data_IF_870584914490
#
_entry.id   IF_870584914490
#
_cell.length_a   1.000
_cell.length_b   1.000
_cell.length_c   1.000
_cell.angle_alpha   90.00
_cell.angle_beta   90.00
_cell.angle_gamma   90.00
#
_symmetry.space_group_name_H-M   'P 1'
#
loop_
_entity.id
_entity.type
_entity.pdbx_description
1 polymer ?
#
# COMPACT_ATOMS: atom_id res chain seq x y z
N UNK A 1 27.35 7.89 -8.17
CA UNK A 1 27.47 6.83 -10.11
C UNK A 1 27.48 5.65 -8.99
N UNK A 2 26.44 4.67 -9.20
CA UNK A 2 26.26 3.38 -8.79
C UNK A 2 26.92 2.72 -9.35
N UNK A 3 28.36 1.35 -8.24
CA UNK A 3 28.49 0.93 -9.77
C UNK A 3 28.16 -0.45 -10.19
N UNK A 4 28.57 -1.28 -11.36
CA UNK A 4 28.22 -2.53 -12.08
C UNK A 4 27.65 -3.68 -10.73
N UNK A 5 28.73 -3.59 -9.95
CA UNK A 5 28.67 -4.45 -8.74
C UNK A 5 27.43 -4.64 -7.99
N UNK A 6 27.22 -3.05 -7.81
CA UNK A 6 25.99 -3.15 -7.12
C UNK A 6 24.15 -3.02 -8.11
N UNK A 7 24.38 -2.66 -9.25
CA UNK A 7 23.21 -2.86 -9.93
C UNK A 7 23.14 -4.15 -10.25
N UNK A 8 24.76 -5.12 -10.34
CA UNK A 8 24.21 -6.85 -10.24
C UNK A 8 23.65 -7.35 -9.11
N UNK A 9 24.17 -6.88 -7.89
CA UNK A 9 23.98 -7.49 -6.61
C UNK A 9 22.52 -7.15 -6.67
N UNK A 10 21.67 -6.13 -6.76
CA UNK A 10 20.64 -5.26 -6.86
C UNK A 10 19.79 -6.41 -7.18
N UNK A 11 19.84 -6.65 -9.07
CA UNK A 11 18.89 -7.18 -9.70
C UNK A 11 18.95 -9.13 -9.44
N UNK A 12 20.27 -9.24 -8.61
CA UNK A 12 19.86 -10.53 -7.75
C UNK A 12 19.18 -10.21 -6.61
N UNK A 13 18.81 -9.50 -5.92
CA UNK A 13 18.26 -9.45 -5.20
C UNK A 13 17.05 -9.17 -5.27
N UNK A 14 16.31 -8.32 -6.44
CA UNK A 14 14.89 -8.20 -7.32
C UNK A 14 14.53 -10.30 -7.55
N UNK A 15 15.70 -10.74 -7.82
CA UNK A 15 15.64 -11.92 -9.16
C UNK A 15 14.51 -13.21 -7.50
N UNK A 16 16.03 -12.94 -6.49
CA UNK A 16 15.58 -13.94 -5.35
C UNK A 16 14.25 -13.51 -4.73
N UNK A 17 13.84 -12.07 -4.75
CA UNK A 17 12.77 -12.06 -3.95
C UNK A 17 11.50 -12.48 -5.21
N UNK A 18 11.56 -12.38 -6.11
CA UNK A 18 10.41 -12.64 -7.14
C UNK A 18 9.97 -14.33 -7.36
N UNK A 19 11.49 -14.95 -6.79
CA UNK A 19 11.40 -16.02 -6.38
C UNK A 19 10.56 -16.90 -5.39
N UNK A 20 11.11 -16.12 -4.00
CA UNK A 20 10.70 -15.90 -2.95
C UNK A 20 9.21 -15.93 -3.03
N UNK A 21 8.37 -15.15 -3.84
CA UNK A 21 6.73 -14.78 -3.67
C UNK A 21 6.21 -15.66 -4.60
N UNK A 22 6.87 -15.90 -5.80
CA UNK A 22 6.33 -17.66 -6.54
C UNK A 22 6.10 -18.48 -6.09
N UNK A 23 7.28 -18.85 -4.57
CA UNK A 23 7.01 -20.00 -4.19
C UNK A 23 6.03 -20.02 -2.97
N UNK A 24 6.13 -18.89 -2.08
CA UNK A 24 4.93 -18.62 -1.01
C UNK A 24 3.66 -18.79 -1.97
N UNK A 25 3.45 -17.93 -2.64
CA UNK A 25 1.92 -18.32 -3.45
C UNK A 25 1.88 -19.57 -4.00
N UNK A 26 2.26 -20.35 -3.77
CA UNK A 26 2.19 -22.23 -3.87
C UNK A 26 1.56 -22.60 -2.80
N UNK A 27 1.74 -22.03 -1.52
CA UNK A 27 1.45 -22.16 -0.38
C UNK A 27 0.22 -21.73 0.25
N UNK A 28 0.14 -20.22 -0.34
CA UNK A 28 -1.00 -19.87 0.67
C UNK A 28 -2.12 -19.50 -0.22
N UNK A 29 -3.40 -19.81 0.63
CA UNK A 29 -4.56 -19.95 -0.33
C UNK A 29 -4.58 -18.79 -1.82
N UNK A 30 -5.58 -19.31 -2.65
CA UNK A 30 -5.21 -18.39 -3.98
C UNK A 30 -6.81 -17.48 -3.95
N UNK A 31 -8.05 -18.36 -3.42
CA UNK A 31 -9.28 -17.80 -3.14
C UNK A 31 -9.96 -18.56 -2.17
N UNK A 32 -11.46 -18.38 -1.63
CA UNK A 32 -11.65 -19.21 -0.56
C UNK A 32 -12.15 -20.66 -1.19
N UNK A 33 -12.02 -21.12 -2.59
CA UNK A 33 -12.12 -22.67 -3.06
C UNK A 33 -10.96 -22.88 -3.32
N UNK A 34 -9.92 -22.61 -3.39
CA UNK A 34 -8.79 -23.11 -4.39
C UNK A 34 -7.44 -22.81 -3.43
N UNK A 35 -6.79 -23.60 -2.66
CA UNK A 35 -5.32 -23.42 -2.01
C UNK A 35 -5.22 -24.52 -1.22
N UNK A 36 -3.65 -24.88 -0.34
CA UNK A 36 -2.89 -26.06 -0.16
C UNK A 36 -4.39 -26.29 1.16
N UNK A 37 -4.45 -25.21 2.07
CA UNK A 37 -5.61 -25.51 3.16
C UNK A 37 -7.41 -25.82 2.70
N UNK A 38 -7.29 -25.38 1.54
CA UNK A 38 -8.53 -25.25 0.91
C UNK A 38 -9.39 -26.75 0.21
N UNK A 39 -10.28 -27.27 1.25
CA UNK A 39 -11.19 -28.65 1.44
C UNK A 39 -11.20 -28.76 -0.08
N UNK A 40 -11.30 -29.67 -0.63
CA UNK A 40 -11.86 -30.10 -2.45
C UNK A 40 -11.31 -29.21 -3.57
N UNK A 41 -10.27 -28.83 -3.19
CA UNK A 41 -9.06 -27.86 -4.18
C UNK A 41 -8.63 -29.28 -5.55
N UNK A 42 -9.10 -28.35 -6.76
CA UNK A 42 -8.89 -29.34 -7.94
C UNK A 42 -7.25 -29.49 -8.30
N UNK A 43 -7.00 -31.13 -8.23
CA UNK A 43 -5.45 -31.13 -8.25
C UNK A 43 -5.32 -30.68 -9.86
N UNK A 44 -5.42 -30.37 -10.97
CA UNK A 44 -5.81 -29.99 -11.78
C UNK A 44 -5.30 -28.30 -11.69
N UNK A 45 -5.58 -27.60 -11.31
CA UNK A 45 -5.65 -26.61 -10.86
C UNK A 45 -4.37 -26.41 -10.33
N UNK A 46 -3.93 -27.07 -9.28
CA UNK A 46 -2.56 -27.03 -8.49
C UNK A 46 -1.80 -27.08 -9.62
N UNK A 47 -1.79 -28.27 -10.71
CA UNK A 47 -0.55 -28.44 -11.83
C UNK A 47 -0.45 -27.38 -12.41
N UNK A 48 -1.81 -26.88 -12.90
CA UNK A 48 -1.88 -25.56 -14.25
C UNK A 48 -0.93 -24.58 -13.12
N UNK A 49 -0.96 -24.98 -11.82
CA UNK A 49 -0.35 -23.34 -11.06
C UNK A 49 1.23 -23.78 -10.84
N UNK A 50 1.46 -24.92 -10.88
CA UNK A 50 2.67 -25.36 -10.84
C UNK A 50 3.85 -24.98 -11.76
N UNK A 51 2.89 -25.74 -12.90
CA UNK A 51 3.50 -25.24 -13.79
C UNK A 51 3.41 -23.91 -14.47
N UNK A 52 3.03 -23.04 -14.58
CA UNK A 52 2.73 -21.34 -14.44
C UNK A 52 3.86 -20.91 -13.80
N UNK A 53 4.18 -21.54 -12.39
CA UNK A 53 5.18 -20.72 -11.15
C UNK A 53 6.77 -21.40 -12.08
N UNK A 54 6.52 -22.45 -12.57
CA UNK A 54 8.04 -23.38 -13.55
C UNK A 54 8.19 -22.17 -14.45
N UNK A 55 7.45 -22.13 -14.96
CA UNK A 55 7.50 -20.64 -16.14
C UNK A 55 7.95 -19.61 -15.50
N UNK A 56 7.73 -19.09 -14.71
CA UNK A 56 7.93 -17.89 -14.17
C UNK A 56 9.46 -17.58 -13.63
N UNK A 57 9.76 -18.89 -12.79
CA UNK A 57 11.10 -19.10 -12.43
C UNK A 57 11.71 -19.80 -13.59
N UNK A 58 11.64 -20.14 -14.81
CA UNK A 58 12.49 -20.40 -15.73
C UNK A 58 13.23 -18.37 -15.69
N UNK A 59 12.01 -18.24 -16.61
CA UNK A 59 11.87 -16.34 -16.55
C UNK A 59 13.46 -15.78 -15.81
N UNK A 60 13.29 -16.09 -14.28
CA UNK A 60 14.42 -16.07 -13.79
C UNK A 60 15.93 -16.64 -13.74
N UNK A 61 15.55 -17.95 -13.80
CA UNK A 61 17.01 -18.88 -14.23
C UNK A 61 17.80 -18.33 -15.11
N UNK A 62 16.92 -18.04 -16.93
CA UNK A 62 17.23 -17.69 -17.91
C UNK A 62 18.22 -16.15 -17.65
N UNK A 63 18.03 -15.60 -16.42
CA UNK A 63 18.53 -14.09 -16.23
C UNK A 63 19.04 -13.04 -16.88
N UNK A 64 19.99 -12.92 -17.54
CA UNK A 64 20.15 -11.87 -18.69
C UNK A 64 20.33 -12.35 -20.03
N UNK A 65 20.66 -14.03 -20.21
CA UNK A 65 20.71 -14.78 -21.45
C UNK A 65 18.73 -14.88 -21.99
N UNK A 66 18.24 -14.52 -21.17
CA UNK A 66 16.71 -14.55 -21.93
C UNK A 66 16.48 -13.13 -22.45
N UNK A 67 16.35 -12.73 -23.95
CA UNK A 67 15.61 -11.03 -23.95
C UNK A 67 14.36 -11.21 -23.16
N UNK A 68 13.54 -9.37 -22.72
CA UNK A 68 13.23 -9.19 -22.03
C UNK A 68 11.50 -9.31 -23.09
N UNK A 69 11.40 -9.62 -24.24
CA UNK A 69 10.53 -10.39 -24.73
C UNK A 69 9.65 -12.03 -23.96
N UNK A 70 11.08 -12.75 -24.09
CA UNK A 70 11.00 -14.32 -23.92
C UNK A 70 10.50 -14.15 -22.21
N UNK A 71 10.89 -13.27 -21.67
CA UNK A 71 11.07 -13.32 -20.06
C UNK A 71 9.37 -13.03 -19.73
N UNK A 72 8.68 -11.72 -20.65
CA UNK A 72 7.89 -11.18 -20.89
C UNK A 72 6.74 -12.47 -20.91
N UNK A 73 6.74 -12.91 -21.83
CA UNK A 73 6.29 -14.22 -22.79
C UNK A 73 6.27 -15.55 -21.42
N UNK A 74 7.38 -15.76 -20.88
CA UNK A 74 7.38 -16.82 -19.60
C UNK A 74 6.48 -16.26 -18.57
N UNK A 75 6.08 -15.26 -18.58
CA UNK A 75 5.15 -14.91 -17.21
C UNK A 75 3.55 -14.41 -17.56
N UNK A 76 3.25 -14.78 -19.05
CA UNK A 76 2.06 -14.40 -19.23
C UNK A 76 0.84 -15.76 -18.77
N UNK A 77 1.51 -17.16 -19.56
CA UNK A 77 0.15 -18.13 -18.40
C UNK A 77 -0.07 -17.79 -16.95
N UNK A 78 1.22 -17.07 -15.82
CA UNK A 78 0.85 -17.08 -14.95
C UNK A 78 0.06 -15.96 -14.45
N UNK A 79 0.08 -14.57 -15.30
CA UNK A 79 -0.72 -13.36 -15.38
C UNK A 79 -2.58 -13.67 -15.89
N UNK A 80 -2.15 -14.65 -16.86
CA UNK A 80 -3.78 -15.21 -17.47
C UNK A 80 -4.26 -16.06 -16.14
N UNK A 81 -3.70 -16.73 -15.58
CA UNK A 81 -3.98 -17.56 -14.68
C UNK A 81 -4.96 -16.49 -13.28
N UNK A 82 -4.05 -15.31 -13.18
CA UNK A 82 -4.43 -14.40 -12.05
C UNK A 82 -5.76 -13.95 -12.85
N UNK A 83 -5.97 -13.43 -13.80
CA UNK A 83 -6.88 -12.82 -14.34
C UNK A 83 -8.08 -13.84 -14.46
N UNK A 84 -8.16 -15.14 -14.58
CA UNK A 84 -8.80 -16.34 -14.59
C UNK A 84 -9.54 -16.33 -13.48
N UNK A 85 -8.63 -16.12 -11.95
CA UNK A 85 -9.29 -15.97 -10.46
C UNK A 85 -10.36 -14.70 -10.63
N UNK A 86 -9.44 -13.70 -10.82
CA UNK A 86 -10.31 -12.12 -11.41
C UNK A 86 -11.25 -12.44 -11.43
N UNK A 87 -11.94 -13.26 -12.77
CA UNK A 87 -12.61 -13.11 -13.74
C UNK A 87 -13.48 -14.22 -13.09
N UNK A 88 -13.53 -15.24 -12.68
CA UNK A 88 -14.48 -16.26 -11.65
C UNK A 88 -15.13 -15.53 -10.32
N UNK A 89 -14.49 -14.84 -9.80
CA UNK A 89 -14.76 -13.94 -8.34
C UNK A 89 -15.87 -13.22 -9.21
N UNK A 90 -15.74 -12.33 -10.41
CA UNK A 90 -16.80 -11.38 -11.05
C UNK A 90 -17.87 -12.07 -11.28
N UNK A 91 -17.80 -13.44 -12.27
CA UNK A 91 -18.88 -14.26 -12.03
C UNK A 91 -19.41 -14.17 -11.28
N UNK A 92 -18.74 -15.69 -10.05
CA UNK A 92 -19.56 -15.74 -9.39
C UNK A 92 -20.22 -14.91 -8.19
N UNK A 93 -19.63 -13.45 -7.47
CA UNK A 93 -19.99 -12.06 -7.52
C UNK A 93 -21.62 -11.99 -8.29
N UNK A 94 -21.58 -11.71 -9.70
CA UNK A 94 -22.99 -11.64 -10.35
C UNK A 94 -23.78 -12.61 -10.14
N UNK A 95 -23.68 -14.09 -10.30
CA UNK A 95 -23.91 -14.87 -10.48
C UNK A 95 -24.78 -15.06 -9.04
N UNK A 96 -24.05 -14.46 -7.67
CA UNK A 96 -25.26 -15.02 -6.54
C UNK A 96 -24.97 -13.97 -5.74
N UNK A 97 -25.05 -13.14 -6.14
CA UNK A 97 -25.36 -11.54 -5.75
C UNK A 97 -26.59 -11.87 -5.30
N UNK A 98 -26.83 -11.01 -3.95
CA UNK A 98 -28.22 -10.93 -3.36
C UNK A 98 -28.48 -12.41 -2.42
N UNK A 99 -27.91 -13.47 -2.35
CA UNK A 99 -27.50 -14.37 -1.71
C UNK A 99 -26.90 -14.75 -0.93
N UNK A 100 -26.66 -15.72 0.13
CA UNK A 100 -25.89 -15.57 1.14
C UNK A 100 -24.68 -16.44 0.77
N UNK A 101 -24.41 -16.71 -0.61
CA UNK A 101 -22.93 -17.74 -0.88
C UNK A 101 -22.06 -16.73 -1.13
N UNK A 102 -21.02 -16.48 -0.36
CA UNK A 102 -19.99 -15.78 -0.81
C UNK A 102 -18.88 -16.13 -2.06
N UNK A 103 -18.78 -14.86 -2.70
CA UNK A 103 -17.99 -14.76 -3.57
C UNK A 103 -16.50 -15.64 -3.70
N UNK A 104 -15.76 -16.09 -4.16
CA UNK A 104 -14.69 -16.57 -4.09
C UNK A 104 -13.27 -15.69 -3.73
N UNK A 105 -13.65 -14.49 -3.89
CA UNK A 105 -12.45 -13.47 -3.99
C UNK A 105 -10.98 -13.72 -4.63
N UNK A 106 -9.74 -13.03 -4.50
CA UNK A 106 -8.25 -13.31 -5.13
C UNK A 106 -8.00 -13.18 -3.20
N UNK A 107 -7.43 -13.98 -3.07
CA UNK A 107 -6.20 -14.30 -1.68
C UNK A 107 -4.77 -13.87 -2.07
N UNK A 108 -3.98 -14.11 -0.85
CA UNK A 108 -2.31 -13.79 -0.59
C UNK A 108 -1.95 -14.62 -1.44
N UNK A 109 -2.15 -16.27 -1.93
CA UNK A 109 -1.65 -16.71 -2.68
C UNK A 109 -1.32 -16.03 -4.34
N UNK A 110 -2.49 -15.32 -4.21
CA UNK A 110 -2.79 -14.64 -6.28
C UNK A 110 -2.05 -13.27 -5.51
N UNK A 111 -1.99 -12.67 -4.74
CA UNK A 111 -1.21 -11.04 -4.78
C UNK A 111 0.52 -11.44 -4.81
N UNK A 112 0.63 -12.44 -4.41
CA UNK A 112 2.39 -13.34 -3.58
C UNK A 112 2.63 -13.48 -5.06
N UNK A 113 1.66 -14.04 -6.17
CA UNK A 113 2.01 -14.73 -6.86
C UNK A 113 2.38 -13.58 -8.25
N UNK A 114 1.33 -12.87 -8.61
CA UNK A 114 1.20 -11.74 -9.33
C UNK A 114 2.15 -10.31 -9.47
N UNK A 115 2.84 -10.62 -7.76
CA UNK A 115 4.16 -9.82 -7.53
C UNK A 115 5.09 -10.28 -7.91
N UNK A 116 5.19 -11.16 -7.63
CA UNK A 116 6.43 -12.44 -7.77
C UNK A 116 6.42 -12.38 -9.74
N UNK A 117 5.39 -12.74 -10.51
CA UNK A 117 5.42 -13.01 -11.64
C UNK A 117 6.08 -11.31 -12.54
N UNK A 118 5.46 -10.57 -12.08
CA UNK A 118 5.37 -9.06 -12.75
C UNK A 118 7.09 -8.44 -12.20
N UNK A 119 7.44 -8.74 -11.29
CA UNK A 119 8.87 -8.70 -11.05
C UNK A 119 10.15 -9.71 -11.85
N UNK A 120 9.85 -10.94 -12.08
CA UNK A 120 10.27 -11.51 -13.09
C UNK A 120 10.26 -11.51 -14.67
N UNK A 121 9.01 -10.50 -15.10
CA UNK A 121 8.74 -10.46 -16.23
C UNK A 121 10.01 -8.81 -16.69
N UNK A 122 10.20 -8.66 -15.25
CA UNK A 122 10.94 -6.87 -15.95
C UNK A 122 12.09 -7.06 -16.24
N UNK A 123 12.41 -6.28 -17.13
CA UNK A 123 13.73 -5.79 -17.98
C UNK A 123 15.11 -5.77 -16.51
N UNK A 124 15.91 -6.02 -17.16
CA UNK A 124 17.10 -6.32 -15.66
C UNK A 124 17.74 -4.45 -16.05
N UNK A 125 18.18 -3.95 -14.60
CA UNK A 125 18.40 -2.73 -14.94
C UNK A 125 20.26 -2.66 -15.44
N UNK A 126 20.29 -1.83 -16.22
CA UNK A 126 22.05 -2.31 -16.97
C UNK A 126 22.86 -0.77 -16.94
N UNK A 127 21.25 0.06 -16.58
CA UNK A 127 22.07 1.60 -16.39
C UNK A 127 22.74 2.22 -17.97
N UNK A 128 22.07 2.16 -19.16
CA UNK A 128 22.65 2.27 -20.37
C UNK A 128 21.44 2.09 -21.12
N UNK A 129 21.18 2.64 -22.31
CA UNK A 129 19.73 2.32 -23.41
C UNK A 129 19.18 1.74 -23.09
N UNK A 130 18.73 0.37 -22.61
CA UNK A 130 17.80 -0.20 -22.24
C UNK A 130 17.04 0.46 -21.21
N UNK A 131 17.10 1.18 -20.41
CA UNK A 131 16.05 2.16 -19.29
C UNK A 131 14.97 2.68 -20.16
N UNK A 132 15.23 2.82 -21.08
CA UNK A 132 14.04 3.68 -22.20
C UNK A 132 12.85 2.21 -22.50
N UNK A 133 13.09 1.42 -22.50
CA UNK A 133 12.27 -0.13 -22.36
C UNK A 133 11.87 -0.61 -20.86
N UNK A 134 12.67 0.02 -19.99
CA UNK A 134 12.04 -0.16 -18.33
C UNK A 134 11.10 1.04 -18.30
N UNK A 135 11.26 2.57 -18.59
CA UNK A 135 10.70 3.74 -18.58
C UNK A 135 9.03 3.20 -19.32
N UNK A 136 9.56 2.39 -20.63
CA UNK A 136 7.71 1.85 -20.77
C UNK A 136 7.12 1.05 -20.17
N UNK A 137 7.70 -0.04 -19.16
CA UNK A 137 6.96 -0.73 -18.48
C UNK A 137 6.58 0.20 -17.24
N UNK A 138 7.44 1.02 -17.00
CA UNK A 138 6.81 2.48 -16.20
C UNK A 138 5.46 3.13 -16.60
N UNK A 139 5.56 3.22 -17.34
CA UNK A 139 4.61 3.77 -18.20
C UNK A 139 3.11 2.71 -18.13
N UNK A 140 2.83 1.64 -18.14
CA UNK A 140 2.03 0.71 -17.82
C UNK A 140 1.21 0.92 -16.73
N UNK A 141 1.68 1.60 -16.08
CA UNK A 141 1.76 1.47 -13.92
C UNK A 141 0.48 2.43 -13.87
N UNK A 142 -0.27 3.31 -15.07
CA UNK A 142 -1.27 4.25 -14.62
C UNK A 142 -2.37 3.34 -15.32
N UNK A 143 -2.28 2.56 -16.39
CA UNK A 143 -3.38 1.05 -16.71
C UNK A 143 -3.95 0.51 -15.21
N UNK A 144 -2.97 0.00 -14.27
CA UNK A 144 -3.24 -0.35 -13.44
C UNK A 144 -4.52 0.14 -12.42
N UNK A 145 -3.70 1.57 -12.24
CA UNK A 145 -4.42 2.22 -11.33
C UNK A 145 -5.72 2.78 -11.82
N UNK A 146 -6.22 2.92 -13.19
CA UNK A 146 -7.49 3.03 -13.82
C UNK A 146 -8.25 1.62 -13.73
N UNK A 147 -7.72 0.55 -14.05
CA UNK A 147 -8.30 -0.38 -13.93
C UNK A 147 -8.82 -0.79 -12.82
N UNK A 148 -8.20 -0.24 -11.64
CA UNK A 148 -8.36 -0.51 -10.09
C UNK A 148 -9.24 0.41 -9.68
N UNK A 149 -9.38 1.80 -10.33
CA UNK A 149 -10.55 2.49 -9.99
C UNK A 149 -11.96 2.38 -10.51
N UNK A 150 -11.86 1.84 -11.75
CA UNK A 150 -13.25 1.39 -12.33
C UNK A 150 -13.63 -0.22 -11.75
N UNK A 151 -12.55 -1.24 -11.96
CA UNK A 151 -13.33 -2.19 -11.10
C UNK A 151 -14.23 -1.80 -9.68
N UNK A 152 -13.55 -0.87 -8.79
CA UNK A 152 -13.78 -0.79 -7.62
C UNK A 152 -15.57 0.11 -7.83
N UNK A 153 -15.30 1.24 -8.74
CA UNK A 153 -16.92 1.67 -8.87
C UNK A 153 -17.36 0.93 -9.11
N UNK A 154 -17.31 -0.22 -10.31
CA UNK A 154 -18.36 -1.05 -10.69
C UNK A 154 -18.66 -2.06 -9.43
N UNK A 155 -17.79 -2.84 -8.20
CA UNK A 155 -18.03 -3.23 -7.38
C UNK A 155 -19.02 -2.36 -6.34
N UNK A 156 -19.18 -1.36 -5.85
CA UNK A 156 -19.69 -0.36 -5.50
C UNK A 156 -21.39 -0.40 -6.22
N UNK A 157 -21.37 -0.31 -7.41
CA UNK A 157 -22.68 -0.09 -7.79
C UNK A 157 -23.21 -1.22 -7.98
N UNK A 158 -22.30 -2.24 -8.33
CA UNK A 158 -23.26 -4.05 -7.75
C UNK A 158 -23.67 -4.34 -6.35
N UNK A 159 -22.83 -4.19 -5.35
CA UNK A 159 -23.12 -4.32 -4.25
C UNK A 159 -24.47 -3.18 -3.83
N UNK A 160 -24.93 -2.11 -4.12
CA UNK A 160 -25.55 -0.73 -4.12
C UNK A 160 -26.64 -1.44 -4.93
N UNK A 161 -26.35 -1.91 -6.02
CA UNK A 161 -27.88 -2.51 -6.73
C UNK A 161 -28.56 -3.69 -6.27
N UNK A 162 -27.37 -4.88 -5.79
CA UNK A 162 -28.24 -5.89 -4.80
C UNK A 162 -28.69 -5.54 -3.52
N UNK A 163 -28.31 -4.85 -3.01
CA UNK A 163 -28.68 -3.94 -1.45
C UNK A 163 -29.96 -3.46 -1.90
N UNK A 164 -30.35 -2.61 -2.92
CA UNK A 164 -31.47 -1.65 -3.04
C UNK A 164 -32.73 -3.12 -3.42
N UNK A 165 -32.23 -3.82 -3.96
CA UNK A 165 -33.28 -4.83 -4.87
C UNK A 165 -33.03 -5.90 -3.65
N UNK A 166 -32.59 -6.04 -2.59
CA UNK A 166 -32.77 -7.23 -1.27
C UNK A 166 -34.04 -5.47 -0.77
N UNK A 167 -33.33 -4.52 -0.18
CA UNK A 167 -34.36 -3.75 0.24
C UNK A 167 -35.79 -3.38 -0.45
N UNK A 168 -36.15 -3.54 -1.22
CA UNK A 168 -37.30 -3.30 -1.87
C UNK A 168 -38.51 -4.25 -1.61
N UNK A 169 -39.49 -3.57 -1.04
CA UNK A 169 -40.60 -4.78 -0.60
C UNK A 169 -41.18 -5.42 -1.71
N UNK A 170 -41.42 -6.92 -1.32
CA UNK A 170 -41.92 -7.95 -2.29
C UNK A 170 -43.79 -8.03 -1.77
N UNK A 171 -44.12 -6.91 -1.19
CA UNK A 171 -45.85 -7.57 -0.87
C UNK A 171 -46.07 -5.79 -0.15
N UNK A 172 -47.57 -5.75 0.51
CA UNK A 172 -48.25 -4.69 0.40
C UNK A 172 -47.19 -4.29 1.71
N UNK A 173 -46.59 -4.35 2.46
CA UNK A 173 -45.95 -3.67 3.72
C UNK A 173 -45.05 -2.83 3.06
N UNK A 174 -45.25 -1.64 2.86
CA UNK A 174 -44.58 -0.46 2.27
C UNK A 174 -42.88 -0.17 2.53
N UNK A 175 -42.28 0.92 1.99
CA UNK A 175 -40.99 0.97 2.13
C UNK A 175 -40.67 1.48 3.66
N UNK A 176 -40.05 0.89 4.26
CA UNK A 176 -40.16 0.67 5.97
C UNK A 176 -38.85 1.64 6.54
N UNK A 177 -38.43 1.52 7.73
CA UNK A 177 -37.03 1.94 8.12
C UNK A 177 -35.87 0.79 8.03
N UNK A 178 -36.30 -0.64 7.57
CA UNK A 178 -35.22 -0.94 7.62
C UNK A 178 -34.98 -1.24 6.47
N UNK A 179 -35.69 -0.79 5.59
CA UNK A 179 -35.43 -0.86 3.90
C UNK A 179 -34.30 0.73 3.78
N UNK A 180 -34.56 1.14 4.03
CA UNK A 180 -33.83 2.82 4.18
C UNK A 180 -32.31 2.65 5.26
N UNK A 181 -32.29 2.26 6.28
CA UNK A 181 -30.86 1.27 7.19
C UNK A 181 -30.31 0.62 6.80
N UNK A 182 -30.75 -0.29 5.34
CA UNK A 182 -29.68 -1.31 4.52
C UNK A 182 -29.03 -0.31 3.74
N UNK A 183 -30.52 0.34 3.12
CA UNK A 183 -29.47 1.19 2.22
C UNK A 183 -28.63 2.25 2.30
N UNK A 184 -29.09 2.88 3.34
CA UNK A 184 -28.12 4.17 3.87
C UNK A 184 -26.72 3.04 4.17
N UNK A 185 -26.75 2.45 4.96
CA UNK A 185 -25.22 1.47 5.08
C UNK A 185 -24.35 1.09 4.36
N UNK A 186 -25.11 0.88 3.11
CA UNK A 186 -24.43 0.10 1.45
C UNK A 186 -23.68 1.41 1.31
N UNK A 187 -24.43 2.81 1.20
CA UNK A 187 -23.93 3.58 0.84
C UNK A 187 -22.78 4.30 1.48
N UNK A 188 -22.55 3.96 2.72
CA UNK A 188 -21.47 4.92 3.33
C UNK A 188 -20.48 4.02 3.35
N UNK A 189 -20.63 2.11 3.22
CA UNK A 189 -19.50 1.42 3.08
C UNK A 189 -19.25 1.37 1.89
N UNK A 190 -19.70 1.77 0.79
CA UNK A 190 -19.23 1.37 -0.64
C UNK A 190 -18.35 2.85 -0.57
N UNK A 191 -18.69 3.92 -0.05
CA UNK A 191 -18.59 5.08 -0.43
C UNK A 191 -17.28 5.44 0.42
N UNK A 192 -16.71 4.91 1.57
CA UNK A 192 -16.12 4.61 2.21
C UNK A 192 -14.96 3.51 1.63
N UNK A 193 -15.03 2.76 1.45
CA UNK A 193 -14.08 1.83 0.42
C UNK A 193 -13.38 2.09 -0.68
N UNK A 194 -15.23 2.78 -1.63
CA UNK A 194 -14.11 3.65 -2.92
C UNK A 194 -13.03 4.71 -2.70
N UNK A 195 -13.64 5.69 -1.99
CA UNK A 195 -12.41 6.81 -1.54
C UNK A 195 -11.14 6.59 -0.96
N UNK A 196 -11.11 5.18 -0.28
CA UNK A 196 -9.79 4.55 0.30
C UNK A 196 -8.88 3.92 -0.84
N UNK A 197 -9.70 3.11 -2.15
CA UNK A 197 -9.28 2.62 -3.21
C UNK A 197 -9.21 3.80 -3.93
N UNK A 198 -9.83 5.18 -4.31
CA UNK A 198 -9.24 6.15 -5.18
C UNK A 198 -8.14 6.60 -4.66
N UNK A 199 -7.78 7.19 -3.60
CA UNK A 199 -6.36 7.64 -2.81
C UNK A 199 -5.68 6.66 -2.83
N UNK A 200 -5.24 5.60 -2.94
CA UNK A 200 -4.52 4.60 -3.17
C UNK A 200 -4.06 4.45 -4.23
N UNK A 201 -5.08 4.53 -5.66
CA UNK A 201 -4.85 3.81 -6.76
C UNK A 201 -4.27 5.18 -7.38
N UNK A 202 -5.12 6.39 -6.84
CA UNK A 202 -4.68 8.16 -7.62
C UNK A 202 -2.53 7.88 -7.40
N UNK A 203 -1.85 7.54 -6.62
CA UNK A 203 -0.45 7.54 -6.27
C UNK A 203 0.07 6.46 -7.65
N UNK A 204 -0.62 5.63 -7.78
CA UNK A 204 -0.06 4.62 -8.95
C UNK A 204 -0.01 5.50 -10.18
N UNK A 205 -1.14 6.30 -10.93
CA UNK A 205 -0.83 7.29 -11.42
C UNK A 205 -0.04 8.25 -11.65
N UNK A 206 0.30 9.18 -10.35
CA UNK A 206 1.03 9.91 -10.05
C UNK A 206 2.86 9.37 -10.39
N UNK A 207 3.22 10.49 -11.18
CA UNK A 207 4.78 10.15 -11.68
C UNK A 207 6.15 10.28 -10.86
N UNK A 208 5.71 11.17 -9.66
CA UNK A 208 6.69 11.79 -8.79
C UNK A 208 7.38 10.69 -7.61
N UNK A 209 8.62 10.30 -7.16
CA UNK A 209 9.06 9.80 -6.22
C UNK A 209 8.40 8.88 -5.30
N UNK A 210 8.05 10.27 -4.42
CA UNK A 210 7.01 10.18 -3.51
C UNK A 210 6.16 9.49 -3.38
N UNK A 211 4.95 9.49 -4.42
CA UNK A 211 4.05 8.06 -4.59
C UNK A 211 4.50 7.07 -5.13
N UNK A 212 4.97 6.73 -5.85
CA UNK A 212 6.18 5.56 -6.00
C UNK A 212 6.20 4.91 -5.13
N UNK A 213 6.90 5.48 -3.83
CA UNK A 213 7.77 5.04 -2.60
C UNK A 213 6.23 4.57 -1.36
N UNK A 214 5.33 5.51 -2.24
CA UNK A 214 4.42 5.09 -1.03
C UNK A 214 3.45 4.07 -1.45
N UNK A 215 3.23 3.88 -2.77
CA UNK A 215 2.45 2.61 -3.16
C UNK A 215 3.66 1.37 -3.02
N UNK A 216 4.91 1.23 -3.18
CA UNK A 216 5.98 0.01 -2.57
C UNK A 216 5.39 0.27 -1.56
N UNK A 217 5.46 0.93 -0.43
CA UNK A 217 4.78 0.80 0.96
C UNK A 217 3.88 -0.03 1.18
N UNK A 218 2.80 0.63 1.02
CA UNK A 218 1.34 0.13 0.67
C UNK A 218 1.73 -1.42 -0.08
N UNK A 219 1.89 -1.87 -0.77
CA UNK A 219 1.67 -2.90 -1.63
C UNK A 219 2.51 -4.24 -0.61
N UNK A 220 3.85 -3.09 -0.07
CA UNK A 220 4.72 -4.51 0.58
C UNK A 220 3.90 -4.66 1.93
N UNK A 221 3.60 -3.83 2.58
CA UNK A 221 2.36 -3.78 3.32
C UNK A 221 1.16 -4.96 3.35
N UNK A 222 0.76 -4.29 1.88
CA UNK A 222 -0.71 -5.36 1.43
C UNK A 222 -0.25 -6.99 1.34
N UNK A 223 1.12 -7.04 1.02
CA UNK A 223 1.68 -8.47 0.74
C UNK A 223 1.89 -8.89 2.40
N UNK A 224 2.49 -8.57 2.83
CA UNK A 224 2.53 -8.87 4.54
C UNK A 224 1.12 -9.09 5.54
N UNK A 225 0.23 -8.04 5.42
CA UNK A 225 -1.02 -8.33 5.74
C UNK A 225 -1.49 -9.60 5.80
N UNK A 226 -1.46 -9.63 4.08
CA UNK A 226 -2.27 -11.24 3.23
C UNK A 226 -1.58 -12.13 4.46
N UNK A 227 -0.14 -12.42 4.28
CA UNK A 227 0.61 -13.37 4.88
C UNK A 227 0.41 -14.03 6.18
N UNK A 228 0.10 -12.81 7.32
CA UNK A 228 -0.18 -12.30 8.60
C UNK A 228 -1.70 -12.74 8.53
N UNK A 229 -2.90 -12.03 8.17
CA UNK A 229 -3.77 -12.84 8.59
C UNK A 229 -4.62 -14.25 7.58
N UNK A 230 -3.79 -14.65 6.88
CA UNK A 230 -4.21 -16.20 6.40
C UNK A 230 -2.97 -17.42 7.13
N UNK A 231 -2.04 -16.69 7.91
CA UNK A 231 -1.30 -17.66 8.90
C UNK A 231 -2.06 -17.71 10.19
N UNK A 232 -2.32 -16.62 11.07
CA UNK A 232 -3.44 -16.80 12.34
C UNK A 232 -4.15 -17.13 12.11
N UNK A 233 -4.93 -17.90 13.25
CA UNK A 233 -5.84 -18.80 13.55
C UNK A 233 -7.40 -16.96 14.00
N UNK A 234 -6.81 -16.54 14.13
CA UNK A 234 -7.09 -15.05 14.79
C UNK A 234 -7.79 -14.36 13.18
N UNK A 235 -7.00 -15.05 12.31
CA UNK A 235 -7.11 -13.90 10.96
C UNK A 235 -8.42 -14.05 10.69
N UNK A 236 -9.39 -15.39 10.57
CA UNK A 236 -10.73 -15.74 10.19
C UNK A 236 -11.66 -13.98 10.82
N UNK A 237 -10.82 -13.80 12.14
CA UNK A 237 -12.07 -13.36 12.90
C UNK A 237 -11.90 -11.61 12.34
N UNK A 238 -10.23 -11.23 11.81
CA UNK A 238 -9.85 -10.44 11.42
C UNK A 238 -10.62 -10.05 9.74
N UNK A 239 -10.76 -11.02 8.69
CA UNK A 239 -10.92 -11.19 7.56
C UNK A 239 -11.96 -12.00 7.50
N UNK A 240 -13.32 -11.87 7.21
CA UNK A 240 -14.24 -13.02 6.69
C UNK A 240 -14.52 -13.03 5.46
N UNK A 241 -14.57 -12.39 4.51
CA UNK A 241 -15.27 -12.46 3.71
C UNK A 241 -14.19 -12.05 2.18
N UNK A 242 -13.30 -11.38 2.52
CA UNK A 242 -12.15 -10.91 1.80
C UNK A 242 -12.93 -9.59 1.27
N UNK A 243 -12.39 -8.52 1.99
CA UNK A 243 -12.66 -7.00 1.27
C UNK A 243 -12.04 -5.62 2.37
N UNK A 244 -12.73 -4.75 1.50
CA UNK A 244 -12.23 -3.05 2.30
C UNK A 244 -14.18 -3.05 2.14
N UNK A 245 -14.24 -3.09 3.92
CA UNK A 245 -15.24 -2.45 4.62
C UNK A 245 -16.78 -3.81 3.87
N UNK A 246 -16.96 -4.60 4.92
CA UNK A 246 -18.09 -5.58 4.75
C UNK A 246 -19.45 -5.53 5.79
N UNK A 247 -20.66 -5.21 5.15
CA UNK A 247 -21.44 -5.79 5.67
C UNK A 247 -22.30 -6.95 5.16
N UNK A 248 -22.03 -7.79 6.49
CA UNK A 248 -22.51 -9.46 5.98
C UNK A 248 -23.51 -9.58 6.04
N UNK A 249 -24.83 -9.20 5.88
CA UNK A 249 -26.13 -9.32 5.42
C UNK A 249 -26.50 -9.94 4.17
N UNK A 250 -25.81 -9.53 2.82
CA UNK A 250 -26.15 -9.68 1.65
C UNK A 250 -25.55 -9.16 0.25
N UNK A 251 -24.01 -8.78 0.36
CA UNK A 251 -23.03 -8.54 -0.46
C UNK A 251 -21.79 -9.26 -0.30
N UNK A 252 -21.48 -10.03 -1.61
CA UNK A 252 -19.98 -10.89 -1.53
C UNK A 252 -19.18 -10.15 -2.78
N UNK A 253 -19.20 -8.69 -2.90
CA UNK A 253 -18.04 -8.23 -3.63
C UNK A 253 -17.38 -7.67 -2.95
N UNK A 254 -16.25 -8.14 -2.64
CA UNK A 254 -15.02 -7.84 -2.01
C UNK A 254 -14.30 -6.17 -2.56
N UNK A 255 -13.94 -5.50 -1.74
CA UNK A 255 -13.31 -4.71 -2.59
C UNK A 255 -11.68 -4.61 -2.10
N UNK A 256 -11.08 -5.49 -3.52
CA UNK A 256 -9.88 -6.10 -3.79
C UNK A 256 -8.81 -4.77 -4.17
N UNK A 257 -8.52 -3.97 -3.25
CA UNK A 257 -7.51 -3.17 -4.13
C UNK A 257 -5.95 -3.67 -3.89
N UNK A 258 -5.95 -4.57 -3.54
CA UNK A 258 -4.90 -5.45 -2.48
C UNK A 258 -3.81 -6.20 -3.67
N UNK A 259 -4.52 -6.86 -5.09
CA UNK A 259 -4.06 -6.95 -6.31
C UNK A 259 -3.36 -6.15 -6.97
N UNK A 260 -4.04 -4.78 -7.10
CA UNK A 260 -3.31 -3.57 -7.66
C UNK A 260 -2.64 -2.77 -7.26
N UNK A 261 -2.52 -3.14 -5.65
CA UNK A 261 -1.29 -2.23 -4.89
C UNK A 261 -0.09 -3.64 -5.03
N UNK A 262 -0.21 -4.65 -5.16
CA UNK A 262 1.06 -5.14 -5.03
C UNK A 262 1.73 -5.68 -6.35
N UNK A 263 1.13 -5.61 -7.26
CA UNK A 263 1.28 -5.66 -8.54
C UNK A 263 2.03 -3.90 -8.50
N UNK A 264 1.31 -3.01 -8.33
CA UNK A 264 1.76 -1.68 -8.56
C UNK A 264 3.34 -1.14 -8.22
N UNK A 265 3.32 -1.86 -6.32
CA UNK A 265 4.68 -2.26 -6.18
C UNK A 265 5.71 -2.86 -6.95
N UNK A 266 5.18 -4.29 -7.13
CA UNK A 266 6.26 -4.79 -8.38
C UNK A 266 6.73 -4.40 -9.23
N UNK A 267 5.73 -3.18 -10.28
CA UNK A 267 6.53 -2.57 -10.71
C UNK A 267 7.20 -1.23 -10.80
N UNK A 268 7.44 -0.70 -9.53
CA UNK A 268 7.71 0.26 -9.23
C UNK A 268 9.05 0.23 -8.04
N UNK A 269 9.18 -0.68 -7.46
CA UNK A 269 9.82 -0.90 -6.31
C UNK A 269 11.61 -1.05 -6.87
N UNK A 270 11.92 -1.97 -7.92
CA UNK A 270 13.25 -2.27 -8.39
C UNK A 270 13.97 -0.75 -8.86
N UNK A 271 13.48 -0.09 -9.35
CA UNK A 271 13.69 1.06 -9.75
C UNK A 271 13.84 2.47 -8.91
N UNK A 272 12.76 2.53 -7.89
CA UNK A 272 12.35 3.57 -7.22
C UNK A 272 13.53 2.98 -5.70
N UNK A 273 13.73 1.75 -5.49
CA UNK A 273 14.62 2.02 -3.98
C UNK A 273 15.89 1.95 -4.86
N UNK A 274 16.47 1.32 -5.60
CA UNK A 274 17.89 1.37 -6.42
C UNK A 274 18.22 3.19 -6.60
N UNK A 275 17.14 3.77 -6.93
CA UNK A 275 17.70 5.22 -6.90
C UNK A 275 17.73 5.91 -5.87
N UNK A 276 16.79 5.76 -5.18
CA UNK A 276 17.35 6.19 -3.35
C UNK A 276 18.62 5.65 -2.78
N UNK A 277 18.93 4.30 -2.69
CA UNK A 277 19.81 3.52 -2.38
C UNK A 277 21.27 4.44 -2.97
N UNK A 278 21.13 5.04 -4.11
CA UNK A 278 22.18 5.58 -4.93
C UNK A 278 22.18 7.27 -4.75
N UNK A 279 21.28 7.66 -3.86
CA UNK A 279 21.43 9.32 -4.13
C UNK A 279 20.81 9.60 -2.18
N UNK A 280 22.01 9.86 -1.28
CA UNK A 280 21.73 10.25 -0.39
C UNK A 280 21.37 11.37 0.03
N UNK A 281 20.93 12.66 -1.18
CA UNK A 281 20.91 13.98 -0.57
C UNK A 281 19.11 14.31 -1.02
N UNK A 282 18.80 13.33 -1.81
CA UNK A 282 17.40 13.67 -2.22
C UNK A 282 16.29 12.69 -1.01
N UNK A 283 16.94 12.03 -0.38
CA UNK A 283 16.41 10.79 0.73
C UNK A 283 14.98 11.84 1.45
N UNK A 284 15.79 12.99 2.41
CA UNK A 284 15.31 13.56 3.64
C UNK A 284 13.68 13.81 3.74
N UNK A 285 13.31 14.75 2.62
CA UNK A 285 12.29 15.43 2.29
C UNK A 285 11.69 14.58 1.20
N UNK A 286 12.23 13.48 0.58
CA UNK A 286 10.83 12.70 0.03
C UNK A 286 10.64 11.84 0.83
N UNK A 287 11.46 11.18 2.14
CA UNK A 287 10.76 10.23 2.87
C UNK A 287 9.70 10.61 3.41
N UNK A 288 9.78 11.87 4.04
CA UNK A 288 9.21 12.58 4.99
C UNK A 288 7.80 12.58 3.79
N UNK A 289 7.66 13.29 2.83
CA UNK A 289 6.45 13.54 1.89
C UNK A 289 5.83 12.23 1.63
N UNK A 290 6.65 11.15 1.37
CA UNK A 290 5.95 9.45 1.35
C UNK A 290 5.52 9.12 2.85
N UNK A 291 5.56 9.72 3.61
CA UNK A 291 5.49 9.14 5.30
C UNK A 291 4.43 9.79 5.08
N UNK A 292 4.15 11.25 4.62
CA UNK A 292 2.63 12.25 4.75
C UNK A 292 1.91 11.63 3.98
N UNK A 293 2.09 10.84 2.70
CA UNK A 293 1.05 10.27 1.78
C UNK A 293 0.39 9.05 2.20
N UNK A 294 1.35 8.03 3.16
CA UNK A 294 0.97 7.30 4.14
C UNK A 294 -0.17 7.42 5.42
N UNK A 295 0.18 8.55 5.69
CA UNK A 295 -0.79 9.17 6.57
C UNK A 295 -2.33 9.68 5.83
N UNK A 296 -2.21 10.24 5.00
CA UNK A 296 -3.56 10.45 4.29
C UNK A 296 -4.33 8.90 4.15
N UNK A 297 -4.25 8.02 3.85
CA UNK A 297 -5.00 6.32 4.01
C UNK A 297 -5.06 6.13 5.26
N UNK A 298 -4.45 6.31 5.87
CA UNK A 298 -4.30 6.19 7.63
C UNK A 298 -5.73 6.83 7.87
N UNK A 299 -5.40 8.51 7.61
CA UNK A 299 -6.77 9.58 8.02
C UNK A 299 -8.04 9.21 7.54
N UNK A 300 -8.17 9.11 5.80
CA UNK A 300 -9.33 8.64 5.15
C UNK A 300 -10.12 7.49 5.65
N UNK A 301 -9.58 6.48 5.84
CA UNK A 301 -9.88 5.23 6.92
C UNK A 301 -10.61 5.14 8.04
N UNK A 302 -9.66 5.73 9.04
CA UNK A 302 -10.09 6.06 10.53
C UNK A 302 -11.09 6.91 10.80
N UNK A 303 -11.18 7.91 9.93
CA UNK A 303 -12.88 9.01 9.50
C UNK A 303 -13.55 8.16 8.93
N UNK A 304 -12.90 7.09 8.16
CA UNK A 304 -14.56 6.14 7.53
C UNK A 304 -14.62 5.24 8.32
N UNK A 305 -14.07 4.73 8.98
CA UNK A 305 -14.28 3.66 10.19
C UNK A 305 -15.24 4.62 10.80
N UNK A 306 -15.06 5.56 11.93
CA UNK A 306 -15.53 6.52 12.76
C UNK A 306 -17.63 6.86 11.83
N UNK A 307 -17.18 7.31 10.70
CA UNK A 307 -18.27 7.00 9.63
C UNK A 307 -19.38 5.79 10.18
N UNK A 308 -18.79 4.51 9.44
CA UNK A 308 -19.56 3.32 9.89
C UNK A 308 -19.78 3.06 11.25
N UNK A 309 -19.05 2.95 12.28
CA UNK A 309 -19.65 2.89 13.48
C UNK A 309 -20.76 3.58 13.94
N UNK A 310 -20.27 5.01 13.64
CA UNK A 310 -21.63 5.95 13.79
C UNK A 310 -23.00 5.59 12.86
N UNK A 311 -23.26 5.07 11.85
CA UNK A 311 -24.03 4.73 10.87
C UNK A 311 -24.73 3.06 11.86
N UNK A 312 -24.00 2.57 12.29
CA UNK A 312 -24.45 1.10 12.89
C UNK A 312 -25.00 1.61 13.86
N UNK A 313 -24.64 2.44 14.88
CA UNK A 313 -25.03 2.70 16.33
C UNK A 313 -26.86 3.83 15.99
N UNK A 314 -26.55 4.39 14.70
CA UNK A 314 -28.13 4.89 14.55
C UNK A 314 -28.75 4.11 13.80
N UNK A 315 -28.71 3.15 13.09
CA UNK A 315 -29.25 1.90 12.58
C UNK A 315 -29.71 0.79 13.93
N UNK A 316 -28.69 0.77 15.02
CA UNK A 316 -29.49 0.37 15.66
C UNK A 316 -30.33 0.46 17.01
N UNK A 317 -30.49 1.71 16.86
CA UNK A 317 -31.36 2.48 17.63
C UNK A 317 -32.76 2.79 17.39
N UNK A 318 -32.34 3.33 15.64
CA UNK A 318 -33.49 3.28 14.75
C UNK A 318 -34.65 2.54 14.29
N UNK A 319 -34.20 0.89 14.69
CA UNK A 319 -34.31 -0.37 14.18
C UNK A 319 -34.52 -0.97 15.73
N UNK A 320 -34.25 -0.42 16.82
CA UNK A 320 -34.38 -1.38 18.09
C UNK A 320 -33.83 -2.57 18.24
N UNK A 321 -32.71 -3.02 17.74
CA UNK A 321 -31.61 -3.88 17.11
C UNK A 321 -30.92 -3.84 18.81
N UNK A 322 -30.48 -5.25 19.39
CA UNK A 322 -29.68 -5.01 20.63
C UNK A 322 -28.22 -4.96 19.87
N UNK A 323 -27.80 -3.50 20.73
CA UNK A 323 -26.42 -2.98 20.53
C UNK A 323 -26.05 -3.02 22.18
N UNK A 324 -24.68 -2.79 22.07
CA UNK A 324 -23.40 -2.45 23.11
C UNK A 324 -23.65 -1.26 23.15
N UNK A 325 -23.93 -0.23 23.44
CA UNK A 325 -23.42 1.29 23.75
C UNK A 325 -21.85 1.31 24.28
N UNK A 326 -21.37 0.89 25.06
CA UNK A 326 -19.94 0.74 25.70
C UNK A 326 -19.08 0.50 24.47
N UNK A 327 -19.62 -0.81 23.80
CA UNK A 327 -18.05 -1.37 22.98
C UNK A 327 -18.40 -0.44 21.56
N UNK A 328 -19.39 -0.47 21.03
CA UNK A 328 -19.86 0.74 20.16
C UNK A 328 -18.90 2.01 19.90
N UNK A 329 -19.17 2.62 21.59
CA UNK A 329 -18.68 4.18 21.13
C UNK A 329 -16.56 4.02 21.74
N UNK A 330 -16.64 2.82 22.07
CA UNK A 330 -15.13 2.41 22.29
C UNK A 330 -13.80 2.12 20.96
N UNK A 331 -15.00 1.31 20.71
CA UNK A 331 -14.28 1.22 18.91
C UNK A 331 -14.40 2.49 18.14
N UNK A 332 -15.78 3.64 18.25
CA UNK A 332 -15.43 4.74 17.41
C UNK A 332 -14.31 5.11 17.79
N UNK A 333 -14.05 5.69 19.51
CA UNK A 333 -13.51 6.28 19.80
C UNK A 333 -12.47 5.89 19.38
N UNK A 334 -11.27 4.78 18.95
CA UNK A 334 -10.19 4.24 18.98
C UNK A 334 -9.92 4.46 17.97
N UNK A 335 -10.51 4.77 16.35
CA UNK A 335 -10.57 5.12 15.55
C UNK A 335 -10.59 6.82 15.09
N UNK A 336 -11.59 7.49 16.01
CA UNK A 336 -11.37 9.04 15.95
C UNK A 336 -10.28 9.57 16.86
N UNK A 337 -9.48 8.56 17.62
CA UNK A 337 -8.12 9.38 18.22
C UNK A 337 -6.57 8.91 17.34
N UNK A 338 -7.23 7.69 16.85
CA UNK A 338 -6.23 7.81 15.87
C UNK A 338 -6.26 8.32 14.51
N UNK A 339 -7.38 8.74 13.61
CA UNK A 339 -7.48 9.72 12.85
C UNK A 339 -6.96 11.14 13.20
N UNK A 340 -7.25 11.33 14.76
CA UNK A 340 -6.81 12.58 14.83
C UNK A 340 -5.19 13.13 15.30
N UNK A 341 -4.78 11.47 15.87
CA UNK A 341 -3.10 11.74 16.21
C UNK A 341 -2.43 11.77 14.46
N UNK A 342 -3.42 10.90 13.18
CA UNK A 342 -2.45 10.91 12.38
C UNK A 342 -2.72 12.06 11.07
N UNK A 343 -4.06 13.03 11.92
CA UNK A 343 -4.12 14.29 11.25
C UNK A 343 -2.71 14.88 11.71
N UNK A 344 -2.84 15.20 13.43
CA UNK A 344 -1.95 16.25 13.63
C UNK A 344 -0.49 15.63 13.08
N UNK A 345 0.22 14.58 12.95
CA UNK A 345 1.45 14.06 12.53
C UNK A 345 1.16 14.60 10.61
N UNK A 346 0.26 14.29 10.10
CA UNK A 346 0.22 15.08 8.52
C UNK A 346 0.87 16.42 8.56
N UNK A 347 -0.09 17.09 9.52
CA UNK A 347 0.83 18.98 9.03
C UNK A 347 2.18 19.00 10.08
N UNK A 348 2.79 17.85 11.06
CA UNK A 348 3.53 18.40 11.80
C UNK A 348 4.70 17.95 11.82
N UNK A 349 4.59 16.63 10.28
CA UNK A 349 5.72 15.53 10.11
C UNK A 349 7.03 16.90 9.51
N UNK A 350 7.02 17.47 8.78
CA UNK A 350 7.92 18.36 8.29
C UNK A 350 7.95 20.04 8.62
N UNK A 351 7.55 19.98 10.07
CA UNK A 351 7.83 21.11 11.00
C UNK A 351 9.19 20.83 11.59
N UNK A 352 10.00 21.85 11.21
CA UNK A 352 11.42 21.40 11.93
C UNK A 352 11.49 22.12 13.03
N UNK A 353 10.62 22.97 13.46
CA UNK A 353 10.51 23.52 15.53
C UNK A 353 10.21 21.99 16.16
N UNK A 354 9.60 20.99 15.98
CA UNK A 354 9.87 20.15 16.67
C UNK A 354 10.46 19.08 16.80
N UNK A 355 11.10 18.59 17.62
CA UNK A 355 11.89 17.51 18.56
C UNK A 355 11.75 16.54 17.46
N UNK A 356 12.89 15.53 16.48
CA UNK A 356 12.52 14.38 16.37
C UNK A 356 12.28 13.04 16.95
N UNK A 357 12.48 13.18 18.42
CA UNK A 357 11.96 12.53 19.36
C UNK A 357 10.35 12.59 19.56
N UNK A 358 9.62 13.37 19.70
CA UNK A 358 8.34 13.76 19.59
C UNK A 358 7.75 13.09 18.46
N UNK A 359 8.44 13.55 17.21
CA UNK A 359 7.51 13.19 15.64
C UNK A 359 7.69 11.75 16.25
N UNK A 360 8.87 10.94 16.27
CA UNK A 360 9.17 9.74 16.35
C UNK A 360 8.32 8.83 17.51
N UNK A 361 7.82 9.02 18.39
CA UNK A 361 7.56 8.80 19.73
C UNK A 361 6.16 8.67 19.17
N UNK A 362 5.47 9.72 18.05
CA UNK A 362 4.01 10.01 17.83
C UNK A 362 3.97 9.12 16.93
N UNK A 363 4.45 9.33 15.73
CA UNK A 363 4.51 7.87 14.88
C UNK A 363 4.77 6.25 15.62
N UNK A 364 5.01 5.91 16.90
CA UNK A 364 5.52 4.80 17.38
C UNK A 364 3.65 4.71 18.36
N UNK A 365 3.06 5.87 18.48
CA UNK A 365 2.29 5.78 19.53
C UNK A 365 0.84 5.43 18.55
N UNK A 366 1.00 6.30 17.07
CA UNK A 366 0.19 6.00 16.01
C UNK A 366 0.19 4.55 15.49
N UNK A 367 1.61 3.57 15.60
CA UNK A 367 1.65 2.38 15.08
C UNK A 367 0.77 1.58 16.31
N UNK A 368 0.68 1.54 17.63
CA UNK A 368 0.81 0.78 18.58
C UNK A 368 -1.11 1.33 18.22
N UNK A 369 -1.62 2.20 18.02
CA UNK A 369 -3.03 2.99 18.19
C UNK A 369 -3.84 1.82 17.07
N UNK A 370 -2.79 1.80 15.77
CA UNK A 370 -3.58 1.01 14.99
C UNK A 370 -3.68 -0.29 14.86
N UNK A 371 -2.60 -0.99 15.70
CA UNK A 371 -3.00 -2.60 16.37
C UNK A 371 -3.77 -2.71 17.55
N UNK A 372 -4.08 -1.60 18.10
CA UNK A 372 -5.36 -1.59 18.96
C UNK A 372 -6.53 -1.69 18.24
N UNK A 373 -6.61 -0.97 17.64
CA UNK A 373 -7.90 -0.71 16.59
C UNK A 373 -8.33 -2.38 16.05
N UNK A 374 -7.36 -2.94 15.37
CA UNK A 374 -7.24 -4.38 15.38
C UNK A 374 -8.20 -5.01 16.82
N UNK A 375 -7.65 -5.30 17.57
CA UNK A 375 -7.53 -6.03 18.81
C UNK A 375 -9.01 -5.52 19.37
N UNK A 376 -9.16 -4.85 19.48
CA UNK A 376 -10.49 -3.58 20.13
C UNK A 376 -11.77 -3.94 18.99
N UNK A 377 -11.36 -3.93 17.72
CA UNK A 377 -12.46 -4.35 16.72
C UNK A 377 -12.69 -5.82 16.80
N UNK A 378 -12.02 -6.45 17.01
CA UNK A 378 -11.83 -8.09 16.92
C UNK A 378 -12.83 -8.44 17.95
N UNK A 379 -12.41 -7.80 19.29
CA UNK A 379 -12.87 -8.23 20.86
C UNK A 379 -14.57 -7.74 20.73
N UNK A 380 -14.85 -6.64 20.64
CA UNK A 380 -15.78 -5.55 20.78
C UNK A 380 -17.10 -6.37 19.79
N UNK A 381 -17.04 -6.57 18.46
CA UNK A 381 -17.45 -6.37 17.49
C UNK A 381 -19.00 -7.93 17.85
N UNK A 382 -20.00 -7.17 17.52
CA UNK A 382 -21.00 -8.09 17.87
C UNK A 382 -20.93 -9.36 16.95
N UNK A 383 -21.64 -10.44 17.56
CA UNK A 383 -21.54 -11.55 17.04
C UNK A 383 -22.75 -12.22 16.87
N UNK A 384 -23.16 -12.84 15.81
CA UNK A 384 -24.28 -13.54 15.73
C UNK A 384 -24.36 -14.93 16.26
N UNK A 385 -25.88 -15.33 17.03
CA UNK A 385 -25.49 -16.88 17.82
C UNK A 385 -26.02 -17.89 16.73
N UNK A 386 -25.90 -19.09 16.93
CA UNK A 386 -26.21 -20.07 15.83
C UNK A 386 -24.98 -21.07 15.60
N UNK A 387 -25.01 -22.30 14.87
CA UNK A 387 -24.17 -22.89 13.98
C UNK A 387 -23.46 -22.67 13.11
N UNK A 388 -22.30 -21.95 12.92
CA UNK A 388 -21.34 -21.65 11.77
C UNK A 388 -21.42 -22.41 11.32
N UNK A 389 -22.86 -22.64 10.27
CA UNK A 389 -22.46 -22.88 9.26
C UNK A 389 -21.70 -22.12 7.67
N UNK A 390 -20.07 -21.51 8.26
CA UNK A 390 -19.26 -20.33 7.98
C UNK A 390 -18.52 -21.54 7.25
N UNK A 391 -18.02 -21.02 5.99
CA UNK A 391 -17.30 -21.49 4.88
C UNK A 391 -15.62 -22.37 6.27
N UNK A 392 -15.44 -23.58 5.88
CA UNK A 392 -14.44 -24.18 6.71
C UNK A 392 -13.26 -23.77 6.14
N UNK A 393 -13.13 -22.56 5.25
CA UNK A 393 -11.99 -22.32 4.90
C UNK A 393 -11.65 -20.67 5.63
N UNK A 394 -12.52 -19.73 5.48
CA UNK A 394 -12.86 -18.29 5.65
C UNK A 394 -13.96 -17.73 5.97
N UNK A 395 -14.54 -17.29 7.34
CA UNK A 395 -15.64 -16.75 7.69
C UNK A 395 -15.80 -16.50 9.36
N UNK A 396 -16.58 -15.74 9.68
CA UNK A 396 -16.78 -15.00 11.41
C UNK A 396 -17.56 -15.40 11.46
N UNK A 397 -18.24 -15.46 12.76
CA UNK A 397 -19.75 -15.38 13.45
C UNK A 397 -20.04 -13.44 13.49
N UNK A 398 -19.22 -12.71 13.05
CA UNK A 398 -19.11 -11.33 13.03
C UNK A 398 -20.78 -10.66 12.42
N UNK A 399 -21.21 -9.75 13.38
CA UNK A 399 -22.60 -9.43 12.85
C UNK A 399 -22.75 -8.07 11.56
N UNK A 400 -21.10 -7.78 11.95
CA UNK A 400 -20.42 -6.42 11.24
C UNK A 400 -19.01 -6.62 10.96
N UNK A 401 -18.47 -6.32 10.50
CA UNK A 401 -16.99 -7.06 9.67
C UNK A 401 -16.31 -5.06 9.11
N UNK A 402 -16.26 -4.27 10.36
CA UNK A 402 -15.65 -3.19 9.89
C UNK A 402 -14.15 -3.36 9.84
N UNK A 403 -13.69 -4.22 11.25
CA UNK A 403 -12.09 -4.44 10.58
C UNK A 403 -12.15 -5.48 9.75
N UNK A 404 -10.75 -5.14 8.66
CA UNK A 404 -10.43 -6.37 7.93
C UNK A 404 -8.94 -6.29 7.62
N UNK A 405 -8.66 -6.95 6.78
CA UNK A 405 -7.03 -6.77 6.51
C UNK A 405 -6.24 -5.76 6.13
N UNK A 406 -7.49 -4.73 5.42
CA UNK A 406 -7.16 -3.02 5.40
C UNK A 406 -6.76 -2.77 6.59
N UNK A 407 -7.21 -2.86 7.65
CA UNK A 407 -6.58 -2.28 9.13
C UNK A 407 -5.09 -3.23 9.46
N UNK A 408 -4.32 -4.10 9.11
CA UNK A 408 -3.27 -4.75 9.04
C UNK A 408 -2.88 -3.98 7.90
N UNK A 409 -3.23 -4.21 6.40
CA UNK A 409 -2.21 -2.98 6.00
C UNK A 409 -1.48 -1.35 6.81
N UNK A 410 -2.92 -0.93 6.65
CA UNK A 410 -2.49 0.32 7.83
C UNK A 410 -0.87 0.08 9.18
N UNK A 411 -0.84 -0.89 9.61
CA UNK A 411 -0.42 -1.78 10.87
C UNK A 411 1.27 -1.33 9.73
N UNK A 412 1.49 -2.27 9.02
CA UNK A 412 2.27 -2.04 8.29
C UNK A 412 2.75 -0.99 8.09
N UNK A 413 1.95 0.52 7.22
CA UNK A 413 2.56 1.24 6.95
C UNK A 413 2.67 2.47 8.02
N UNK A 414 2.50 1.89 9.27
CA UNK A 414 2.30 2.92 10.23
C UNK A 414 3.84 2.77 10.58
N UNK A 415 4.07 1.45 11.18
CA UNK A 415 5.71 0.84 10.82
C UNK A 415 6.75 1.78 9.50
N UNK A 416 5.98 1.48 8.85
CA UNK A 416 7.01 1.90 7.86
C UNK A 416 7.18 3.52 8.15
N UNK A 417 6.18 4.32 8.29
CA UNK A 417 5.82 5.54 8.44
C UNK A 417 7.44 6.03 10.05
N UNK A 418 7.07 5.22 11.14
CA UNK A 418 7.46 4.98 12.42
C UNK A 418 9.34 4.88 11.55
N UNK A 419 9.50 3.95 10.57
CA UNK A 419 10.47 3.91 10.32
C UNK A 419 11.33 5.00 9.99
N UNK A 420 10.72 5.69 8.60
CA UNK A 420 11.01 6.96 8.34
C UNK A 420 10.98 8.18 9.38
N UNK A 421 10.38 8.24 10.14
CA UNK A 421 10.39 9.05 11.16
C UNK A 421 11.76 8.67 12.21
N UNK A 422 12.16 7.70 12.46
CA UNK A 422 13.69 7.32 13.17
C UNK A 422 14.88 7.25 12.49
N UNK A 423 14.61 7.09 11.02
CA UNK A 423 15.73 7.17 10.41
C UNK A 423 16.21 8.38 10.01
N UNK A 424 15.38 9.76 9.56
CA UNK A 424 15.32 10.75 8.83
C UNK A 424 15.79 11.56 10.36
N UNK A 425 15.51 10.57 11.40
CA UNK A 425 16.15 11.82 12.90
C UNK A 425 17.34 11.36 12.93
N UNK A 426 17.87 10.21 12.91
CA UNK A 426 19.46 9.93 13.17
C UNK A 426 19.97 10.42 12.04
N UNK A 427 20.19 10.66 10.65
CA UNK A 427 20.50 11.45 9.85
C UNK A 427 20.74 12.72 10.28
N UNK A 428 20.07 13.26 11.01
CA UNK A 428 19.56 14.61 11.37
C UNK A 428 20.50 14.81 12.54
N UNK A 429 21.13 14.27 13.31
CA UNK A 429 21.69 14.36 14.45
C UNK A 429 23.00 14.19 14.13
N UNK A 430 23.35 12.92 12.84
CA UNK A 430 24.73 13.13 12.67
C UNK A 430 25.43 14.00 11.88
N UNK A 431 24.48 14.97 11.79
CA UNK A 431 25.34 16.21 11.24
C UNK A 431 25.89 17.33 11.54
N UNK A 432 27.29 17.03 11.39
CA UNK A 432 28.58 18.15 12.58
C UNK A 432 27.47 19.29 12.27
N UNK A 433 27.31 20.18 13.25
CA UNK A 433 27.38 21.73 13.41
C UNK A 433 28.72 22.05 12.30
N UNK A 434 28.67 22.65 11.35
CA UNK A 434 29.53 23.14 10.93
C UNK A 434 29.43 24.51 11.67
N UNK A 435 30.24 24.37 12.55
CA UNK A 435 30.97 25.98 13.12
C UNK A 435 31.50 26.11 12.04
N UNK A 436 30.76 27.34 11.32
CA UNK A 436 31.29 28.55 10.63
C UNK A 436 32.29 28.99 11.62
N UNK A 437 33.84 28.56 11.41
CA UNK A 437 34.90 29.18 12.15
C UNK A 437 35.01 30.81 12.14
N UNK A 438 34.77 31.54 12.92
CA UNK A 438 35.14 32.56 12.44
C UNK A 438 35.99 33.28 11.83
N UNK A 439 35.42 33.83 10.08
CA UNK A 439 36.95 33.82 9.40
C UNK A 439 37.56 35.02 10.44
N UNK A 440 38.48 34.65 10.84
CA UNK A 440 39.71 35.30 11.51
C UNK A 440 40.16 36.87 10.32
N UNK A 441 39.21 37.59 10.68
CA UNK A 441 39.94 38.35 9.93
C UNK A 441 41.48 39.24 9.78
N UNK A 442 41.95 38.04 8.99
CA UNK A 442 43.31 38.54 9.17
C UNK A 442 44.11 39.80 8.51
N UNK A 443 44.11 40.73 9.45
CA UNK A 443 44.62 41.87 9.24
C UNK A 443 46.06 42.02 8.97
N UNK A 444 46.70 40.95 8.05
CA UNK A 444 47.72 41.31 7.11
C UNK A 444 47.80 41.40 5.93
N UNK A 445 48.42 42.72 5.59
CA UNK A 445 48.37 43.64 4.02
C UNK A 445 49.16 42.46 3.33
N UNK A 446 48.20 41.82 2.19
CA UNK A 446 48.05 41.22 1.29
C UNK A 446 49.24 42.02 -0.01
N UNK A 447 49.85 41.42 -0.08
CA UNK A 447 50.98 41.94 -1.52
C UNK A 447 50.72 41.13 -2.21
N UNK A 448 50.10 41.84 -3.22
CA UNK A 448 49.70 41.53 -4.56
C UNK A 448 50.71 40.96 -5.77
N UNK A 449 51.09 39.50 -5.95
CA UNK A 449 52.02 39.02 -6.44
C UNK A 449 50.70 38.35 -7.67
N UNK A 450 50.81 38.89 -9.04
CA UNK A 450 50.12 38.69 -10.30
C UNK A 450 51.61 38.62 -10.63
N UNK A 451 51.40 37.22 -11.13
CA UNK A 451 52.44 36.06 -12.30
C UNK A 451 51.19 36.21 -13.90
N UNK A 452 51.53 37.01 -14.75
CA UNK A 452 51.51 37.24 -16.14
C UNK A 452 52.53 37.81 -16.51
N UNK A 453 53.43 37.18 -17.16
CA UNK A 453 54.36 37.91 -17.97
C UNK A 453 53.60 37.28 -19.42
N UNK A 454 54.22 38.10 -20.95
CA UNK A 454 55.68 39.13 -20.91
C UNK A 454 55.50 40.03 -21.84
N UNK A 455 56.44 41.30 -21.36
CA UNK A 455 57.07 42.42 -22.07
C UNK A 455 57.87 43.15 -21.05
N UNK A 456 59.00 42.67 -21.90
CA UNK A 456 60.52 43.47 -21.33
C UNK A 456 60.36 44.88 -21.50
N UNK A 457 60.22 45.76 -20.34
CA UNK A 457 61.18 47.00 -20.16
C UNK A 457 61.30 47.24 -18.53
N UNK A 458 62.82 48.07 -19.27
CA UNK A 458 63.41 47.98 -17.91
C UNK A 458 63.44 48.80 -16.65
N UNK A 459 63.90 49.05 -15.88
CA UNK A 459 63.24 49.94 -14.49
C UNK A 459 63.41 51.36 -15.30
N UNK A 460 61.98 52.53 -14.60
CA UNK A 460 62.84 53.66 -14.73
C UNK A 460 61.83 54.03 -13.03
N UNK A 461 63.21 54.52 -12.42
CA UNK A 461 63.48 54.95 -10.83
C UNK A 461 62.74 56.78 -11.53
N UNK A 462 61.52 57.09 -11.28
CA UNK A 462 61.35 58.19 -10.76
C UNK A 462 61.23 58.69 -9.32
N UNK A 463 62.17 60.25 -9.66
CA UNK A 463 62.34 60.63 -8.56
C UNK A 463 61.33 62.12 -8.30
N UNK A 464 60.65 61.95 -7.56
CA UNK A 464 59.84 62.81 -6.94
C UNK A 464 60.16 64.27 -7.18
N UNK A 465 59.54 65.29 -7.81
CA UNK A 465 59.35 66.57 -7.97
C UNK A 465 58.54 67.45 -7.23
N UNK A 466 58.68 67.89 -5.68
CA UNK A 466 57.87 68.78 -5.55
C UNK A 466 58.37 70.18 -5.87
N UNK A 467 57.47 70.80 -6.25
CA UNK A 467 56.75 71.83 -5.69
C UNK A 467 55.88 72.97 -6.73
N UNK A 468 54.89 73.35 -5.75
CA UNK A 468 53.98 74.23 -5.79
C UNK A 468 53.88 75.22 -7.65
N UNK A 469 52.57 75.27 -8.06
CA UNK A 469 51.48 75.87 -7.52
C UNK A 469 50.01 75.60 -8.26
#
# INVERSE_FOLDING_TARGET
>A
MVSRTSIRRWNISCAVTAAVLLILALVFPWNLYFGLTVPNSRGALFALLIACTVLSLAAIAGGRRLGPAVRAALNVPYLLMVLGFVLFDVVQTVRYGGTATVPGGVGPGAWLGVAGAVLSAQPPITGTVDDDRLRGWLRSAPLIGYASIALAVLSVVFNLFWRIKAALPTGSSGFGKQNLAIIATAIVYGVVALVTVVVASRWIMQRSTDSRLTVVGLGASTLIAGLIVWSLNVGRDIDGFHGIAQNTSTTGVGFEGYLAWAVAAAVFAPLTLLRILADQQIAQNTWRRTARKGLVLIIVWCIGSVLMRITDIVVSIVLNLPYSPYDSAAMAAFDLVTAVLAVWLYLNLVNRTLPVAVIASLCGVLFVLTVSRIVVGVALAPRLAGPADVNAVYGSNLAQQITSTFDVVLCGLALCILAVAIGTGRLHQRRPVTISRPVAVDDAPRIYRGNDSPHTQAPKIFRASDDTT
#
